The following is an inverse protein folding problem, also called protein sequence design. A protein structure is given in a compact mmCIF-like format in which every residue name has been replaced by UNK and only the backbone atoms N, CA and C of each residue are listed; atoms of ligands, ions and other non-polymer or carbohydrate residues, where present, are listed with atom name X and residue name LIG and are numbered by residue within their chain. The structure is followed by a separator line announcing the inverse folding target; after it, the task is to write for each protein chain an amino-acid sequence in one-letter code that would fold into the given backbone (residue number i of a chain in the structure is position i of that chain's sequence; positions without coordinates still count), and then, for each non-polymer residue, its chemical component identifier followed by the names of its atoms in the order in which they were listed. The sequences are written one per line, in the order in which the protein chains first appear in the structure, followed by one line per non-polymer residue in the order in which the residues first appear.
data_IF_629878468027
#
_entry.id   IF_629878468027
#
_cell.length_a   1.000
_cell.length_b   1.000
_cell.length_c   1.000
_cell.angle_alpha   90.00
_cell.angle_beta   90.00
_cell.angle_gamma   90.00
#
_symmetry.space_group_name_H-M   'P 1'
#
loop_
_entity.id
_entity.type
_entity.pdbx_description
1 polymer ?
#
# COMPACT_ATOMS: atom_id res chain seq x y z
N UNK A 1 49.18 -27.72 -30.76
CA UNK A 1 48.07 -25.82 -30.67
C UNK A 1 46.98 -26.61 -29.59
N UNK A 2 46.24 -27.31 -29.18
CA UNK A 2 45.75 -27.82 -28.32
C UNK A 2 45.22 -27.46 -26.70
N UNK A 3 46.53 -26.91 -26.22
CA UNK A 3 47.00 -26.55 -24.27
C UNK A 3 46.31 -25.02 -24.44
N UNK A 4 45.77 -23.97 -25.51
CA UNK A 4 45.67 -22.84 -25.51
C UNK A 4 44.33 -22.51 -25.37
N UNK A 5 43.22 -23.26 -25.97
CA UNK A 5 41.80 -23.19 -25.78
C UNK A 5 41.34 -23.64 -24.53
N UNK A 6 41.75 -24.81 -23.94
CA UNK A 6 41.19 -25.26 -22.53
C UNK A 6 41.09 -23.93 -21.60
N UNK A 7 42.60 -23.03 -21.35
CA UNK A 7 42.86 -22.06 -20.62
C UNK A 7 41.24 -21.10 -21.27
N UNK A 8 41.39 -20.84 -22.34
CA UNK A 8 40.65 -19.71 -22.69
C UNK A 8 39.14 -19.94 -22.33
N UNK A 9 38.62 -21.13 -22.50
CA UNK A 9 37.37 -22.03 -21.75
C UNK A 9 36.81 -21.64 -20.29
N UNK A 10 38.05 -21.64 -19.83
CA UNK A 10 37.90 -21.91 -18.14
C UNK A 10 38.14 -20.47 -18.17
N UNK A 11 38.82 -19.26 -18.52
CA UNK A 11 38.79 -18.04 -18.33
C UNK A 11 37.55 -17.31 -18.94
N UNK A 12 36.80 -17.89 -19.76
CA UNK A 12 35.27 -17.04 -19.67
C UNK A 12 34.74 -17.87 -19.37
N UNK A 13 34.02 -18.81 -18.61
CA UNK A 13 33.38 -19.65 -17.58
C UNK A 13 33.64 -19.26 -16.27
N UNK A 14 34.67 -18.56 -15.88
CA UNK A 14 34.54 -17.89 -14.37
C UNK A 14 33.79 -16.49 -14.46
N UNK A 15 34.37 -15.96 -15.76
CA UNK A 15 33.58 -14.77 -16.08
C UNK A 15 32.19 -15.11 -16.29
N UNK A 16 31.80 -15.90 -16.41
CA UNK A 16 30.06 -16.01 -16.60
C UNK A 16 29.53 -16.66 -15.06
N UNK A 17 30.18 -17.19 -14.48
CA UNK A 17 30.04 -17.51 -13.33
C UNK A 17 29.63 -15.96 -12.52
N UNK A 18 30.83 -15.20 -12.43
CA UNK A 18 31.22 -14.31 -11.27
C UNK A 18 29.99 -13.11 -11.91
N UNK A 19 28.97 -12.91 -12.75
CA UNK A 19 28.30 -12.30 -13.36
C UNK A 19 26.75 -12.69 -12.90
N UNK A 20 26.53 -13.56 -12.70
CA UNK A 20 25.48 -14.77 -12.40
C UNK A 20 25.20 -14.27 -10.41
N UNK A 21 26.75 -14.39 -9.83
CA UNK A 21 26.82 -14.46 -8.74
C UNK A 21 26.51 -12.95 -8.22
N UNK A 22 26.65 -11.97 -8.78
CA UNK A 22 26.92 -10.14 -8.58
C UNK A 22 25.68 -9.95 -8.31
N UNK A 23 24.84 -10.57 -9.71
CA UNK A 23 23.55 -10.23 -9.62
C UNK A 23 22.11 -10.80 -8.73
N UNK A 24 22.61 -11.65 -7.76
CA UNK A 24 21.80 -12.30 -7.07
C UNK A 24 22.18 -11.63 -5.94
N UNK A 25 23.27 -11.42 -5.70
CA UNK A 25 23.82 -10.65 -4.40
C UNK A 25 23.25 -8.95 -4.35
N UNK A 26 23.14 -8.45 -5.69
CA UNK A 26 23.04 -6.83 -5.28
C UNK A 26 21.17 -7.39 -4.93
N UNK A 27 20.48 -8.23 -5.70
CA UNK A 27 18.95 -8.58 -5.60
C UNK A 27 19.26 -8.68 -4.12
N UNK A 28 19.41 -9.59 -3.59
CA UNK A 28 19.51 -9.83 -1.81
C UNK A 28 19.64 -8.67 -1.14
N UNK A 29 20.71 -8.04 -1.59
CA UNK A 29 20.90 -6.78 -0.59
C UNK A 29 19.70 -5.72 -0.68
N UNK A 30 19.15 -5.59 -2.38
CA UNK A 30 18.23 -4.64 -2.21
C UNK A 30 17.08 -4.84 -1.34
N UNK A 31 16.56 -6.38 -1.21
CA UNK A 31 15.69 -6.73 -0.48
C UNK A 31 16.36 -7.00 1.06
N UNK A 32 16.82 -6.79 1.34
CA UNK A 32 17.33 -6.40 2.61
C UNK A 32 17.45 -5.09 3.18
N UNK A 33 17.85 -4.13 2.32
CA UNK A 33 17.78 -3.05 2.54
C UNK A 33 15.88 -2.73 2.63
N UNK A 34 15.47 -2.82 1.53
CA UNK A 34 14.24 -2.70 1.65
C UNK A 34 13.53 -3.17 2.93
N UNK A 35 13.41 -4.23 3.49
CA UNK A 35 13.38 -4.85 4.65
C UNK A 35 13.69 -3.81 5.67
N UNK A 36 14.98 -3.39 6.00
CA UNK A 36 15.59 -2.71 6.89
C UNK A 36 14.63 -1.34 7.20
N UNK A 37 14.56 -0.38 6.26
CA UNK A 37 13.86 0.86 6.09
C UNK A 37 12.33 0.55 6.38
N UNK A 38 11.69 -0.29 5.45
CA UNK A 38 10.42 -1.07 6.50
C UNK A 38 10.28 -1.28 8.10
N UNK A 39 11.24 -1.53 8.25
CA UNK A 39 11.26 -1.82 9.93
C UNK A 39 11.55 -0.61 10.62
N UNK A 40 12.63 0.13 9.92
CA UNK A 40 12.79 1.68 10.62
C UNK A 40 11.39 2.36 10.60
N UNK A 41 10.52 2.53 9.83
CA UNK A 41 9.34 2.75 9.55
C UNK A 41 8.77 2.48 10.37
N UNK A 42 8.50 1.06 10.73
CA UNK A 42 8.25 0.43 11.80
C UNK A 42 8.53 0.95 13.42
N UNK A 43 9.53 1.22 13.71
CA UNK A 43 9.60 1.56 15.13
C UNK A 43 9.20 3.08 15.29
N UNK A 44 9.25 3.78 13.69
CA UNK A 44 8.81 5.14 14.17
C UNK A 44 7.72 5.55 14.65
N UNK A 45 6.77 4.95 14.03
CA UNK A 45 5.36 5.67 14.14
C UNK A 45 4.71 4.36 15.67
N UNK A 46 3.60 5.08 16.03
CA UNK A 46 2.96 4.09 16.61
C UNK A 46 1.23 4.24 16.37
N UNK A 47 1.51 2.48 15.88
CA UNK A 47 0.53 2.22 15.97
C UNK A 47 -1.10 1.51 16.40
N UNK A 48 -0.64 1.98 17.57
CA UNK A 48 -1.96 2.06 18.76
C UNK A 48 -2.48 0.62 18.97
N UNK A 49 -3.88 0.55 18.51
CA UNK A 49 -4.35 -0.72 18.96
C UNK A 49 -4.21 -1.47 18.02
N UNK A 50 -3.68 -0.87 16.53
CA UNK A 50 -3.63 -1.32 15.38
C UNK A 50 -4.80 -1.69 15.32
N UNK A 51 -6.32 -0.97 15.37
CA UNK A 51 -7.38 -1.31 15.17
C UNK A 51 -7.15 -0.50 13.50
N UNK A 52 -8.44 -0.91 12.25
CA UNK A 52 -8.81 -0.60 11.20
C UNK A 52 -8.93 0.95 11.43
N UNK A 53 -9.54 1.89 12.41
CA UNK A 53 -10.31 2.71 12.60
C UNK A 53 -9.20 3.90 13.32
N UNK A 54 -8.42 3.28 14.36
CA UNK A 54 -7.11 4.08 13.97
C UNK A 54 -6.43 4.62 13.51
N UNK A 55 -5.55 3.50 12.91
CA UNK A 55 -4.82 3.93 11.43
C UNK A 55 -5.60 4.88 10.59
N UNK A 56 -7.16 4.58 9.84
CA UNK A 56 -7.40 5.54 9.44
C UNK A 56 -7.35 6.72 9.64
N UNK A 57 -7.57 6.93 10.90
CA UNK A 57 -7.86 8.44 11.71
C UNK A 57 -6.22 9.05 11.43
N UNK A 58 -5.16 8.44 12.03
CA UNK A 58 -3.44 8.44 11.58
C UNK A 58 -3.29 9.10 10.37
N UNK A 59 -3.57 8.59 9.37
CA UNK A 59 -3.60 8.54 7.96
C UNK A 59 -3.73 9.94 8.05
N UNK A 60 -5.18 10.05 8.44
CA UNK A 60 -5.51 11.74 7.74
C UNK A 60 -5.30 12.37 8.53
N UNK A 61 -4.50 12.58 9.63
CA UNK A 61 -3.81 13.62 10.28
C UNK A 61 -2.59 13.47 9.62
N UNK A 62 -1.75 12.86 9.19
CA UNK A 62 -0.51 12.43 8.63
C UNK A 62 -0.55 13.51 7.25
N UNK A 63 -1.83 13.07 6.54
CA UNK A 63 -2.31 13.74 5.55
C UNK A 63 -2.05 15.40 5.73
N UNK A 64 -3.22 15.98 6.49
CA UNK A 64 -3.17 16.52 7.16
C UNK A 64 -2.19 17.89 7.51
N UNK A 65 -1.25 17.17 7.63
CA UNK A 65 0.46 17.61 8.05
C UNK A 65 1.67 17.72 7.05
N UNK A 66 0.76 17.00 5.85
CA UNK A 66 1.86 16.59 4.91
C UNK A 66 2.76 15.73 5.25
N UNK A 67 2.81 14.95 6.13
CA UNK A 67 4.16 14.00 6.53
C UNK A 67 3.04 12.45 5.46
N UNK A 68 3.63 12.40 4.18
CA UNK A 68 3.48 11.61 3.43
C UNK A 68 4.11 10.27 3.83
N UNK A 69 5.57 10.34 4.49
CA UNK A 69 6.05 8.88 5.05
C UNK A 69 4.86 8.18 6.15
N UNK A 70 4.48 9.03 6.81
CA UNK A 70 3.22 8.92 8.23
C UNK A 70 1.88 8.04 7.22
N UNK A 71 1.74 8.96 6.17
CA UNK A 71 0.60 8.21 5.50
C UNK A 71 0.88 7.21 5.20
N UNK A 72 2.30 6.99 4.25
CA UNK A 72 2.82 5.30 3.90
C UNK A 72 2.58 4.72 4.75
N UNK A 73 3.18 4.66 6.08
CA UNK A 73 2.96 3.43 6.88
C UNK A 73 2.02 3.51 7.71
N UNK A 74 1.12 4.43 8.01
CA UNK A 74 -0.31 3.92 8.83
C UNK A 74 -1.10 3.05 7.54
N UNK A 75 -1.54 3.92 6.68
CA UNK A 75 -2.23 2.72 5.54
C UNK A 75 -1.94 1.65 5.18
N UNK A 76 -0.81 1.44 5.05
CA UNK A 76 0.02 -0.17 4.22
C UNK A 76 -0.02 -0.54 6.43
N UNK A 77 -0.24 -0.24 7.20
CA UNK A 77 -0.61 -1.13 8.16
C UNK A 77 -1.71 -1.45 7.81
N UNK A 78 -3.02 -0.51 8.09
CA UNK A 78 -4.43 -0.87 7.85
C UNK A 78 -4.73 -1.63 6.38
N UNK A 79 -4.10 -1.38 5.42
CA UNK A 79 -4.06 -2.49 4.10
C UNK A 79 -3.51 -4.00 4.64
N UNK A 80 -2.51 -4.21 5.19
CA UNK A 80 -1.74 -5.22 5.93
C UNK A 80 -2.49 -6.45 6.62
N UNK A 81 -3.29 -5.32 7.37
CA UNK A 81 -4.07 -6.12 8.48
C UNK A 81 -5.56 -6.35 8.02
N UNK A 82 -5.99 -5.58 7.32
CA UNK A 82 -7.99 -6.04 7.15
C UNK A 82 -7.91 -6.39 5.30
N UNK A 83 -7.09 -5.58 4.38
CA UNK A 83 -7.36 -6.39 3.16
C UNK A 83 -8.15 -7.82 2.88
N UNK A 84 -8.12 -8.27 3.45
CA UNK A 84 -8.45 -9.77 2.98
C UNK A 84 -10.22 -9.83 4.12
N UNK A 85 -10.41 -9.04 4.66
CA UNK A 85 -11.38 -8.77 5.49
C UNK A 85 -12.27 -8.11 4.82
N UNK A 86 -12.06 -6.77 4.27
CA UNK A 86 -12.37 -5.62 3.48
C UNK A 86 -13.18 -6.17 2.40
N UNK A 87 -12.02 -7.13 1.36
CA UNK A 87 -12.46 -8.03 0.16
C UNK A 87 -13.83 -9.11 0.59
N UNK A 88 -14.03 -9.87 1.58
CA UNK A 88 -14.90 -10.52 2.32
C UNK A 88 -15.83 -9.72 2.18
N UNK A 89 -15.72 -8.19 3.29
CA UNK A 89 -17.16 -7.53 3.29
C UNK A 89 -17.57 -6.88 1.95
N UNK A 90 -16.71 -6.41 1.09
CA UNK A 90 -17.38 -5.94 -0.43
C UNK A 90 -18.05 -7.30 -0.79
N UNK A 91 -17.87 -8.59 -0.79
CA UNK A 91 -17.99 -9.24 -1.44
C UNK A 91 -19.39 -9.77 -1.08
N UNK A 92 -19.99 -9.54 0.09
CA UNK A 92 -20.91 -9.88 0.93
C UNK A 92 -21.86 -9.13 0.87
N UNK A 93 -21.56 -7.66 -0.26
CA UNK A 93 -22.26 -6.59 -0.46
C UNK A 93 -23.12 -6.65 -1.77
N UNK A 94 -24.39 -6.26 -1.97
CA UNK A 94 -25.16 -6.11 -3.40
C UNK A 94 -25.50 -4.54 -3.34
N UNK A 95 -25.40 -4.04 -2.31
CA UNK A 95 -25.71 -2.60 -1.94
C UNK A 95 -25.04 -1.80 -1.15
N UNK A 96 -25.22 -0.32 -0.70
CA UNK A 96 -24.82 -0.11 0.25
C UNK A 96 -25.46 -0.37 1.50
N UNK A 97 -24.70 -0.49 2.81
CA UNK A 97 -25.25 -0.87 3.85
C UNK A 97 -26.37 0.46 4.72
N UNK A 98 -27.42 -0.26 5.25
CA UNK A 98 -27.73 1.25 5.97
C UNK A 98 -26.71 1.52 7.38
N UNK A 99 -26.96 3.00 7.95
CA UNK A 99 -26.08 3.95 8.95
C UNK A 99 -25.70 2.74 9.86
N UNK A 100 -26.66 2.12 10.60
CA UNK A 100 -26.68 1.45 11.58
C UNK A 100 -26.17 0.57 11.41
N UNK A 101 -25.49 -0.30 10.57
CA UNK A 101 -24.75 -1.04 10.27
C UNK A 101 -23.35 -0.64 9.20
N UNK A 102 -23.16 0.11 9.54
CA UNK A 102 -21.65 1.08 9.16
C UNK A 102 -20.60 0.28 9.67
N UNK A 103 -20.60 -0.13 11.14
CA UNK A 103 -19.47 -1.01 11.97
C UNK A 103 -19.40 -1.70 11.59
N UNK A 104 -20.09 -2.30 11.14
CA UNK A 104 -19.98 -3.87 10.74
C UNK A 104 -18.93 -4.05 9.47
N UNK A 105 -19.17 -3.29 8.80
CA UNK A 105 -18.08 -2.98 7.40
C UNK A 105 -16.99 -1.71 7.98
N UNK A 106 -16.45 -1.79 8.59
CA UNK A 106 -15.37 -1.04 9.19
C UNK A 106 -13.71 -1.76 8.44
N UNK A 107 -13.70 -2.79 8.21
CA UNK A 107 -12.11 -3.33 7.42
C UNK A 107 -12.63 -2.74 6.13
N UNK A 108 -14.07 -3.26 5.41
CA UNK A 108 -13.89 -2.18 4.18
C UNK A 108 -13.50 -0.94 3.94
N UNK A 109 -15.01 -0.06 4.92
CA UNK A 109 -14.90 1.55 5.19
C UNK A 109 -13.21 2.09 4.88
N UNK A 110 -12.48 1.70 6.22
CA UNK A 110 -11.19 1.44 6.44
C UNK A 110 -10.18 1.92 5.42
N UNK A 111 -10.00 0.30 4.71
CA UNK A 111 -9.14 -0.15 4.11
C UNK A 111 -9.21 0.81 2.59
N UNK A 112 -10.90 1.51 1.93
CA UNK A 112 -10.97 1.93 0.64
C UNK A 112 -10.45 3.25 1.22
N UNK A 113 -10.42 3.77 2.86
CA UNK A 113 -10.18 5.18 3.04
C UNK A 113 -8.79 5.41 2.93
N UNK A 114 -8.47 4.59 3.18
CA UNK A 114 -6.54 3.63 3.24
C UNK A 114 -6.09 4.50 1.86
N UNK A 115 -7.22 3.58 1.21
CA UNK A 115 -6.39 3.86 -0.49
C UNK A 115 -6.54 5.06 -0.84
N UNK A 116 -7.96 5.20 -0.33
CA UNK A 116 -8.38 7.10 -1.41
C UNK A 116 -7.26 8.32 -0.36
N UNK A 117 -6.96 8.20 0.93
CA UNK A 117 -5.74 8.70 1.62
C UNK A 117 -4.53 8.70 0.74
N UNK A 118 -4.17 7.29 0.23
CA UNK A 118 -2.79 7.77 -0.37
C UNK A 118 -2.91 8.46 -1.97
N UNK A 119 -3.97 7.96 -2.42
CA UNK A 119 -4.42 9.10 -4.11
C UNK A 119 -4.26 10.35 -3.30
N UNK A 120 -5.10 10.91 -2.55
CA UNK A 120 -4.34 12.14 -1.86
C UNK A 120 -3.43 12.66 -1.40
N UNK A 121 -2.55 11.85 -0.99
CA UNK A 121 -1.32 12.29 -1.02
C UNK A 121 -0.44 12.20 -1.97
N UNK A 122 -0.53 11.54 -3.29
CA UNK A 122 -0.01 11.71 -4.45
C UNK A 122 -0.59 12.60 -4.79
N UNK A 123 -1.67 13.18 -5.17
CA UNK A 123 -2.15 14.57 -5.97
C UNK A 123 -1.86 16.01 -5.16
N UNK A 124 -1.27 16.09 -4.36
CA UNK A 124 -0.84 16.82 -3.20
C UNK A 124 1.02 16.61 -3.97
N UNK A 125 1.23 15.97 -4.22
CA UNK A 125 2.77 15.79 -4.35
C UNK A 125 3.12 16.26 -6.44
N UNK A 126 1.96 16.15 -6.80
CA UNK A 126 1.72 16.37 -8.44
C UNK A 126 1.92 14.89 -9.23
N UNK A 127 2.06 13.81 -8.53
CA UNK A 127 1.77 12.65 -8.89
C UNK A 127 0.73 12.13 -9.54
N UNK A 128 0.21 12.32 -10.27
CA UNK A 128 -1.09 12.05 -11.24
C UNK A 128 -1.70 11.38 -11.59
N UNK A 129 -0.38 10.04 -12.54
CA UNK A 129 -0.82 8.90 -12.75
C UNK A 129 -0.55 7.92 -11.41
N UNK A 130 0.28 8.03 -10.63
CA UNK A 130 -0.01 7.28 -9.51
C UNK A 130 -0.94 7.26 -8.91
N UNK A 131 -1.42 8.57 -8.59
CA UNK A 131 -2.50 8.28 -7.71
C UNK A 131 -4.69 7.79 -8.50
N UNK A 132 -4.18 8.50 -9.67
CA UNK A 132 -4.98 7.66 -11.02
C UNK A 132 -4.85 6.12 -10.19
N UNK A 133 -4.08 5.52 -10.51
CA UNK A 133 -4.16 3.89 -9.88
C UNK A 133 -4.78 3.60 -8.47
N UNK A 134 -4.12 4.54 -7.49
CA UNK A 134 -4.46 3.98 -6.43
C UNK A 134 -5.93 4.53 -6.33
N UNK A 135 -6.87 5.45 -6.96
CA UNK A 135 -8.03 5.92 -7.06
C UNK A 135 -8.60 4.24 -7.53
N UNK A 136 -8.52 3.69 -8.43
CA UNK A 136 -9.00 2.25 -9.46
C UNK A 136 -9.01 1.25 -8.72
N UNK A 137 -8.56 1.09 -7.62
CA UNK A 137 -7.91 0.18 -6.84
C UNK A 137 -9.49 0.27 -6.07
N UNK A 138 -9.71 1.69 -5.40
CA UNK A 138 -11.27 1.66 -4.57
C UNK A 138 -11.87 1.70 -5.14
N UNK A 139 -12.02 2.56 -6.66
CA UNK A 139 -13.33 1.96 -7.45
C UNK A 139 -13.83 0.62 -8.03
N UNK A 140 -12.62 -0.19 -8.43
CA UNK A 140 -12.89 -1.74 -9.00
C UNK A 140 -12.69 -2.79 -7.27
N UNK A 141 -12.40 -2.21 -6.26
CA UNK A 141 -12.13 -3.60 -5.49
C UNK A 141 -12.75 -3.19 -4.13
N UNK A 142 -13.84 -1.65 -4.17
CA UNK A 142 -14.29 -1.33 -2.91
C UNK A 142 -15.09 -0.62 -2.83
N UNK A 143 -16.08 -0.88 -4.02
CA UNK A 143 -17.74 -0.09 -4.47
C UNK A 143 -18.29 0.61 -3.06
N UNK A 144 -18.56 -0.38 -2.53
CA UNK A 144 -19.64 -0.24 -1.71
C UNK A 144 -19.21 0.45 0.06
N UNK A 145 -17.19 0.76 -0.11
CA UNK A 145 -17.18 1.73 0.69
C UNK A 145 -17.62 3.17 1.22
N UNK A 146 -17.89 3.11 2.45
CA UNK A 146 -18.50 4.33 3.27
C UNK A 146 -18.09 5.04 4.33
N UNK A 147 -17.47 6.10 4.38
CA UNK A 147 -16.60 6.55 5.84
C UNK A 147 -17.50 8.03 6.39
N UNK A 148 -17.31 7.87 7.55
CA UNK A 148 -18.34 9.27 7.91
C UNK A 148 -17.44 10.58 8.18
N UNK A 149 -17.55 11.39 7.79
CA UNK A 149 -17.47 12.75 7.76
C UNK A 149 -17.50 13.14 9.17
N UNK A 150 -16.64 13.48 9.83
CA UNK A 150 -17.07 14.64 11.27
C UNK A 150 -18.00 15.66 11.03
N UNK A 151 -18.03 16.30 9.69
CA UNK A 151 -19.63 17.32 9.34
C UNK A 151 -20.58 16.84 9.33
N UNK A 152 -20.47 15.83 9.44
CA UNK A 152 -22.23 14.98 9.45
C UNK A 152 -23.08 13.86 8.39
N UNK A 153 -21.99 13.54 7.86
CA UNK A 153 -22.66 12.61 6.63
C UNK A 153 -21.44 11.96 6.12
N UNK A 154 -22.24 10.46 6.14
CA UNK A 154 -21.29 9.57 5.39
C UNK A 154 -21.18 9.77 3.71
N UNK A 155 -19.82 9.91 3.17
CA UNK A 155 -19.89 9.72 1.75
C UNK A 155 -19.32 8.34 1.15
N UNK A 156 -19.34 8.11 -0.17
CA UNK A 156 -18.98 7.05 -0.32
C UNK A 156 -17.46 7.15 -0.87
N UNK A 157 -16.85 6.23 -0.87
CA UNK A 157 -15.28 6.72 -0.85
C UNK A 157 -14.89 5.86 -2.39
N UNK A 158 -15.74 5.30 -3.21
CA UNK A 158 -15.60 4.69 -4.54
C UNK A 158 -15.94 6.39 -5.50
N UNK A 159 -17.36 6.45 -5.31
CA UNK A 159 -17.40 8.16 -6.06
C UNK A 159 -16.45 8.83 -5.77
N UNK A 160 -15.95 9.14 -4.75
CA UNK A 160 -14.99 10.54 -4.33
C UNK A 160 -13.82 9.84 -5.26
N UNK A 161 -13.69 8.71 -5.38
CA UNK A 161 -12.15 8.34 -6.27
C UNK A 161 -12.54 8.33 -7.16
N UNK A 162 -13.38 8.75 -7.75
CA UNK A 162 -14.20 8.97 -9.21
C UNK A 162 -13.49 9.72 -9.84
N UNK A 163 -14.36 11.38 -9.14
CA UNK A 163 -14.36 12.69 -9.23
C UNK A 163 -12.94 12.98 -8.94
N UNK A 164 -12.10 12.64 -8.90
CA UNK A 164 -10.71 13.14 -8.15
C UNK A 164 -9.58 12.89 -9.48
#
# INVERSE_FOLDING_TARGET
MKKNYLKLIFCLLLIFQGGLACGQQQAQEEEERFKLESLELKRQYDFGDESSTYLTIKAWEALGKKDYDAVWAYTQKCIDLYRDAARRQQSSLRAFPPREKQSVFNALNNVATCYFIRGEALMRQNKWQEAREIFRIVVENFSFAQYWDPRGWFWKVAEKSEET
#
